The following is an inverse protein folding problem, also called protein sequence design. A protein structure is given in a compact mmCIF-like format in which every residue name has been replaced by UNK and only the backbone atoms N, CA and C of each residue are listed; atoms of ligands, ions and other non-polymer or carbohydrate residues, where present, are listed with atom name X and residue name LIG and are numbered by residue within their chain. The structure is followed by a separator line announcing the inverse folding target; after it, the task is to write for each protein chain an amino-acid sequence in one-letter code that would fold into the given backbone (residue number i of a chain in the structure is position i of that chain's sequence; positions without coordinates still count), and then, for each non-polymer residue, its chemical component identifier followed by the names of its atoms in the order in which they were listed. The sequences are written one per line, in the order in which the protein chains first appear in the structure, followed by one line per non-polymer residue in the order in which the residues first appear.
data_IF_837119144343
#
_entry.id   IF_837119144343
#
_cell.length_a   1.000
_cell.length_b   1.000
_cell.length_c   1.000
_cell.angle_alpha   90.00
_cell.angle_beta   90.00
_cell.angle_gamma   90.00
#
_symmetry.space_group_name_H-M   'P 1'
#
loop_
_entity.id
_entity.type
_entity.pdbx_description
1 polymer ?
#
# COMPACT_ATOMS: atom_id res chain seq x y z
N UNK A 1 -1.19 33.69 13.05
CA UNK A 1 -1.82 32.42 13.89
C UNK A 1 -0.76 31.42 13.06
N UNK A 2 -0.13 31.08 13.94
CA UNK A 2 0.62 29.10 13.44
C UNK A 2 -0.80 28.05 13.35
N UNK A 3 -0.53 27.88 11.90
CA UNK A 3 -1.56 26.38 11.69
C UNK A 3 -0.61 25.15 11.57
N UNK A 4 -0.99 24.27 12.39
CA UNK A 4 -0.12 23.05 13.01
C UNK A 4 -0.96 21.63 12.14
N UNK A 5 -0.26 20.97 11.37
CA UNK A 5 -1.53 20.28 10.53
C UNK A 5 -0.38 18.75 10.70
N UNK A 6 -1.01 18.01 11.01
CA UNK A 6 -0.38 16.38 11.68
C UNK A 6 -1.04 15.51 10.84
N UNK A 7 -0.28 14.48 9.88
CA UNK A 7 -0.98 13.66 9.17
C UNK A 7 -0.38 11.83 9.50
N UNK A 8 -1.29 11.03 9.72
CA UNK A 8 -0.58 9.53 10.10
C UNK A 8 -0.69 9.15 8.31
N UNK A 9 0.93 8.39 7.96
CA UNK A 9 0.77 7.91 6.68
C UNK A 9 1.34 6.50 6.93
N UNK A 10 1.07 5.76 6.35
CA UNK A 10 1.25 4.06 5.99
C UNK A 10 2.61 4.20 5.27
N UNK A 11 3.71 3.34 5.78
CA UNK A 11 4.72 3.63 4.93
C UNK A 11 5.26 2.03 5.20
N UNK A 12 4.94 1.38 3.86
CA UNK A 12 5.36 -0.08 3.28
C UNK A 12 6.18 -0.30 3.03
N UNK A 13 7.16 -1.42 3.94
CA UNK A 13 8.50 -2.14 3.43
C UNK A 13 7.99 -3.01 2.71
N UNK A 14 8.68 -3.29 1.78
CA UNK A 14 8.77 -4.66 1.12
C UNK A 14 10.71 -4.93 0.62
N UNK A 15 10.44 -5.90 0.05
CA UNK A 15 12.20 -6.82 0.01
C UNK A 15 12.04 -7.43 -1.53
N UNK A 16 12.21 -5.89 -2.18
CA UNK A 16 12.18 -6.35 -3.78
C UNK A 16 11.30 -6.29 -4.59
N UNK A 17 10.04 -5.91 -3.87
CA UNK A 17 8.55 -6.31 -4.91
C UNK A 17 7.95 -5.25 -4.34
N UNK A 18 8.57 -3.71 -4.23
CA UNK A 18 7.92 -2.41 -3.96
C UNK A 18 7.28 -1.91 -5.67
N UNK A 19 8.27 -2.24 -6.59
CA UNK A 19 7.75 -1.99 -7.73
C UNK A 19 6.40 -2.71 -7.80
N UNK A 20 6.33 -4.03 -8.18
CA UNK A 20 5.15 -4.85 -8.27
C UNK A 20 3.93 -4.25 -7.39
N UNK A 21 3.90 -4.04 -6.09
CA UNK A 21 3.23 -3.37 -4.64
C UNK A 21 2.55 -2.21 -5.62
N UNK A 22 3.61 -1.54 -5.99
CA UNK A 22 2.78 0.12 -6.69
C UNK A 22 2.04 0.08 -7.72
N UNK A 23 2.26 -0.70 -8.80
CA UNK A 23 1.48 -1.62 -9.70
C UNK A 23 -0.02 -2.07 -9.30
N UNK A 24 0.11 -2.97 -7.79
CA UNK A 24 -1.14 -3.49 -8.21
C UNK A 24 -1.90 -2.51 -7.17
N UNK A 25 -1.90 -1.42 -6.28
CA UNK A 25 -2.12 0.04 -5.75
C UNK A 25 -2.55 0.86 -6.89
N UNK A 26 -1.72 1.13 -7.73
CA UNK A 26 -2.50 1.84 -9.06
C UNK A 26 -3.21 1.78 -9.29
N UNK A 27 -3.66 0.12 -9.91
CA UNK A 27 -4.36 -0.91 -10.53
C UNK A 27 -5.89 -0.54 -9.54
N UNK A 28 -5.33 -1.29 -8.64
CA UNK A 28 -6.21 -1.22 -7.40
C UNK A 28 -7.57 -0.55 -7.18
N UNK A 29 -6.92 0.72 -6.63
CA UNK A 29 -6.73 1.68 -5.41
C UNK A 29 -7.04 2.85 -6.40
N UNK A 30 -7.10 3.39 -7.92
CA UNK A 30 -6.24 4.49 -8.40
C UNK A 30 -5.64 5.42 -8.12
N UNK A 31 -4.38 4.63 -7.61
CA UNK A 31 -3.51 5.65 -6.74
C UNK A 31 -2.24 6.24 -7.70
N UNK A 32 -1.86 7.32 -7.91
CA UNK A 32 -0.89 7.99 -8.09
C UNK A 32 -0.17 8.20 -7.98
N UNK A 33 1.19 7.59 -8.49
CA UNK A 33 2.71 7.41 -8.22
C UNK A 33 2.87 9.19 -8.19
N UNK A 34 3.17 10.12 -7.43
CA UNK A 34 3.35 10.94 -7.20
C UNK A 34 4.73 11.52 -6.74
N UNK A 35 5.78 10.78 -5.97
CA UNK A 35 7.25 10.48 -6.21
C UNK A 35 7.85 9.36 -6.65
N UNK A 36 8.98 8.80 -7.06
CA UNK A 36 9.56 7.59 -7.07
C UNK A 36 11.00 8.20 -7.01
N UNK A 37 11.82 7.40 -6.67
CA UNK A 37 13.47 7.68 -6.00
C UNK A 37 13.49 5.66 -6.24
N UNK A 38 14.57 5.69 -7.01
CA UNK A 38 15.04 4.21 -7.23
C UNK A 38 16.26 4.35 -6.93
N UNK A 39 17.34 3.26 -6.67
CA UNK A 39 18.63 3.14 -5.48
C UNK A 39 19.25 3.72 -6.74
N UNK A 40 19.22 3.01 -8.20
CA UNK A 40 19.73 3.48 -9.85
C UNK A 40 19.97 5.30 -9.45
N UNK A 41 19.07 5.93 -9.35
CA UNK A 41 19.04 7.47 -9.18
C UNK A 41 19.76 8.46 -8.02
N UNK A 42 20.09 7.32 -6.88
CA UNK A 42 21.29 7.99 -6.00
C UNK A 42 22.61 7.73 -6.10
N UNK A 43 23.54 8.80 -5.28
CA UNK A 43 24.62 8.55 -5.67
C UNK A 43 25.55 7.44 -5.05
N UNK A 44 26.16 6.52 -5.87
CA UNK A 44 27.18 5.29 -5.59
C UNK A 44 28.23 5.42 -4.11
N UNK A 45 27.98 4.68 -3.16
CA UNK A 45 28.90 4.58 -1.82
C UNK A 45 29.89 3.71 -2.85
N UNK A 46 30.88 3.67 -3.03
CA UNK A 46 32.03 3.04 -3.24
C UNK A 46 32.23 1.93 -2.13
N UNK A 47 31.88 2.05 -1.24
CA UNK A 47 32.22 1.18 0.21
C UNK A 47 31.48 0.38 0.34
N UNK A 48 30.13 0.50 -0.49
CA UNK A 48 28.93 -0.16 -0.28
C UNK A 48 28.31 -0.48 -1.25
N UNK A 49 28.86 -0.74 -2.46
CA UNK A 49 27.96 -1.00 -3.99
C UNK A 49 26.50 -1.48 -3.98
N UNK A 50 25.89 -1.21 -4.24
CA UNK A 50 24.51 -2.17 -4.70
C UNK A 50 25.08 -3.18 -5.44
N UNK A 51 24.25 -4.10 -5.48
CA UNK A 51 24.39 -5.23 -6.41
C UNK A 51 23.33 -4.52 -7.30
N UNK A 52 23.74 -5.29 -8.83
CA UNK A 52 23.19 -4.32 -10.17
C UNK A 52 21.64 -5.11 -10.20
N UNK A 53 21.21 -5.97 -9.70
CA UNK A 53 19.68 -6.76 -9.81
C UNK A 53 18.72 -5.67 -8.45
N UNK A 54 19.67 -4.75 -7.30
CA UNK A 54 18.93 -3.61 -6.94
C UNK A 54 18.86 -2.72 -6.89
N UNK A 55 19.34 -2.31 -8.15
CA UNK A 55 19.60 -0.80 -8.72
C UNK A 55 17.80 -0.16 -9.19
N UNK A 56 17.51 -0.98 -9.78
CA UNK A 56 15.82 -0.62 -9.78
C UNK A 56 14.78 -0.87 -9.08
N UNK A 57 14.99 -1.43 -7.83
CA UNK A 57 14.37 -1.71 -6.05
C UNK A 57 14.13 0.21 -5.96
N UNK A 58 13.05 0.49 -5.61
CA UNK A 58 12.52 1.60 -4.81
C UNK A 58 13.10 1.86 -3.71
N UNK A 59 14.04 2.99 -3.64
CA UNK A 59 14.07 3.44 -2.56
C UNK A 59 12.98 4.53 -1.65
N UNK A 60 12.44 5.07 -2.37
CA UNK A 60 11.18 5.53 -1.45
C UNK A 60 10.43 6.08 -2.92
N UNK A 61 8.86 5.78 -2.42
CA UNK A 61 8.38 6.45 -3.68
C UNK A 61 6.68 6.53 -2.49
N UNK A 62 5.86 7.77 -3.31
CA UNK A 62 4.46 8.38 -3.03
C UNK A 62 3.91 7.85 -3.80
N UNK A 63 2.91 7.37 -3.12
CA UNK A 63 1.37 7.05 -4.12
C UNK A 63 0.50 7.78 -3.24
N UNK A 64 -0.41 8.83 -4.21
CA UNK A 64 -1.86 9.83 -3.78
C UNK A 64 -2.88 8.94 -4.04
N UNK A 65 -4.18 8.10 -2.86
CA UNK A 65 -4.69 7.75 -3.41
C UNK A 65 -5.82 8.71 -2.68
N UNK A 66 -7.02 9.12 -3.36
CA UNK A 66 -7.87 10.02 -2.92
C UNK A 66 -7.18 11.33 -2.13
N UNK A 67 -7.51 11.14 -1.21
CA UNK A 67 -6.84 12.72 -0.34
C UNK A 67 -5.84 12.17 0.31
N UNK A 68 -5.72 10.88 0.43
CA UNK A 68 -4.94 10.23 0.95
C UNK A 68 -3.00 9.76 0.46
N UNK A 69 -1.92 10.01 1.22
CA UNK A 69 -0.76 8.84 0.89
C UNK A 69 -0.33 7.75 1.50
N UNK A 70 0.18 7.33 0.51
CA UNK A 70 0.91 5.84 0.81
C UNK A 70 2.36 5.58 0.51
N UNK A 71 2.93 5.66 1.41
CA UNK A 71 4.82 5.70 0.80
C UNK A 71 5.10 3.96 1.39
N UNK A 72 6.25 3.89 0.49
CA UNK A 72 6.61 2.38 0.41
C UNK A 72 8.28 2.70 0.20
N UNK A 73 8.97 1.47 0.17
CA UNK A 73 10.16 1.44 -0.19
C UNK A 73 10.57 0.02 -0.14
N UNK A 74 11.94 -0.37 -0.89
CA UNK A 74 12.16 -1.57 -0.83
C UNK A 74 13.55 -2.02 0.61
N UNK A 75 13.02 -2.65 1.56
CA UNK A 75 14.55 -2.76 1.87
C UNK A 75 15.79 -3.63 1.78
N UNK A 76 17.28 -2.84 1.38
CA UNK A 76 17.81 -3.02 1.01
C UNK A 76 19.18 -2.83 2.10
N UNK A 77 19.19 -2.74 3.13
CA UNK A 77 19.50 -2.74 4.35
C UNK A 77 20.61 -3.89 5.06
N UNK A 78 19.69 -4.71 4.89
CA UNK A 78 19.95 -6.55 5.63
C UNK A 78 19.67 -6.56 7.19
N UNK A 79 18.17 -5.42 7.82
CA UNK A 79 17.94 -5.25 8.72
C UNK A 79 16.74 -6.54 8.29
N UNK A 80 16.24 -7.04 9.96
CA UNK A 80 14.99 -7.93 9.79
C UNK A 80 14.32 -7.44 9.24
N UNK A 81 13.64 -8.43 8.05
CA UNK A 81 12.55 -7.96 7.31
C UNK A 81 11.23 -8.95 8.00
N UNK A 82 10.17 -8.43 8.52
CA UNK A 82 9.63 -9.49 9.08
C UNK A 82 7.99 -8.88 9.03
N UNK A 83 6.87 -10.09 8.48
CA UNK A 83 5.81 -9.76 7.99
C UNK A 83 4.60 -9.93 9.41
N UNK A 84 4.21 -8.91 9.13
CA UNK A 84 2.79 -8.98 10.87
C UNK A 84 1.73 -9.14 10.21
N UNK A 85 0.53 -9.00 11.57
CA UNK A 85 -1.05 -8.85 11.76
C UNK A 85 -1.41 -7.79 12.18
N UNK A 86 -0.32 -7.01 12.93
CA UNK A 86 -1.14 -6.19 13.89
C UNK A 86 -1.94 -4.67 12.99
N UNK A 87 -1.18 -4.57 12.48
CA UNK A 87 -1.16 -3.17 11.69
C UNK A 87 -2.57 -3.68 10.02
N UNK A 88 -3.33 -3.51 10.07
CA UNK A 88 -4.56 -3.06 8.97
C UNK A 88 -4.56 -1.78 8.32
N UNK A 89 -4.71 -1.57 7.25
CA UNK A 89 -5.48 -0.48 6.52
C UNK A 89 -6.50 -0.05 5.99
N UNK A 90 -7.23 0.33 6.43
CA UNK A 90 -8.58 0.41 6.09
C UNK A 90 -8.44 1.14 4.70
N UNK A 91 -9.70 1.32 3.74
CA UNK A 91 -10.27 1.64 2.84
C UNK A 91 -11.81 1.99 2.45
N UNK A 92 -11.42 3.04 3.11
CA UNK A 92 -13.17 3.68 3.06
C UNK A 92 -13.71 4.57 1.98
N UNK A 93 -14.75 3.87 1.65
CA UNK A 93 -15.33 5.06 0.61
C UNK A 93 -16.90 4.98 0.65
N UNK A 94 -17.18 5.62 -0.14
CA UNK A 94 -18.93 6.18 0.06
C UNK A 94 -19.57 5.24 -1.41
N UNK A 95 -19.16 4.19 -1.82
CA UNK A 95 -19.14 4.01 -3.65
C UNK A 95 -19.13 2.50 -3.15
N UNK A 96 -20.02 1.86 -2.84
CA UNK A 96 -20.07 0.79 -2.71
C UNK A 96 -19.62 -0.49 -4.40
N UNK A 97 -19.34 -0.01 -5.44
CA UNK A 97 -18.91 -0.18 -6.55
C UNK A 97 -17.73 -0.31 -6.24
N UNK A 98 -17.21 0.88 -5.99
CA UNK A 98 -15.76 1.21 -6.48
C UNK A 98 -15.31 0.17 -5.10
N UNK A 99 -15.95 -0.14 -3.76
CA UNK A 99 -15.40 -1.26 -2.85
C UNK A 99 -15.43 -2.43 -3.54
N UNK A 100 -16.67 -2.72 -3.81
CA UNK A 100 -16.51 -3.89 -4.37
C UNK A 100 -15.14 -4.51 -5.81
N UNK A 101 -14.94 -3.03 -6.84
CA UNK A 101 -13.36 -3.26 -7.48
C UNK A 101 -12.63 -3.10 -6.48
N UNK A 102 -12.10 -2.40 -5.82
CA UNK A 102 -10.98 -2.20 -4.89
C UNK A 102 -11.00 -4.05 -4.17
N UNK A 103 -11.75 -4.03 -3.78
CA UNK A 103 -11.81 -5.63 -2.93
C UNK A 103 -11.05 -6.87 -3.92
N UNK A 104 -12.04 -6.73 -5.43
CA UNK A 104 -11.60 -8.04 -6.53
C UNK A 104 -10.17 -8.01 -6.93
N UNK A 105 -9.47 -6.55 -7.29
CA UNK A 105 -8.35 -6.25 -7.42
C UNK A 105 -7.60 -6.84 -6.73
N UNK A 106 -7.68 -6.48 -5.20
CA UNK A 106 -6.43 -6.37 -4.32
C UNK A 106 -6.49 -8.36 -3.82
N UNK A 107 -7.61 -8.89 -3.89
CA UNK A 107 -7.54 -10.32 -3.35
C UNK A 107 -7.06 -11.02 -4.54
N UNK A 108 -6.64 -10.74 -5.82
CA UNK A 108 -5.91 -11.32 -6.85
C UNK A 108 -4.34 -12.30 -6.19
N UNK A 109 -4.47 -13.16 -5.98
CA UNK A 109 -2.75 -13.72 -5.85
C UNK A 109 -2.63 -13.70 -4.07
N UNK A 110 -3.64 -12.80 -3.15
CA UNK A 110 -3.76 -13.10 -1.89
C UNK A 110 -4.60 -13.82 -1.16
N UNK A 111 -5.24 -13.00 -0.34
CA UNK A 111 -6.20 -14.25 0.13
C UNK A 111 -7.49 -13.74 1.16
N UNK A 112 -8.65 -13.49 0.75
CA UNK A 112 -9.72 -13.32 1.36
C UNK A 112 -9.91 -13.83 3.13
N UNK A 113 -10.08 -12.77 3.51
CA UNK A 113 -10.12 -12.89 5.23
C UNK A 113 -11.80 -13.10 5.52
N UNK A 114 -12.00 -11.68 5.09
CA UNK A 114 -14.02 -11.85 5.36
C UNK A 114 -13.87 -11.34 3.71
N UNK A 115 -15.54 -12.21 3.18
CA UNK A 115 -15.72 -12.14 1.78
C UNK A 115 -16.39 -10.25 2.10
N UNK A 116 -16.17 -9.83 0.78
CA UNK A 116 -17.21 -8.96 0.72
C UNK A 116 -18.52 -8.90 1.02
N UNK A 117 -19.31 -8.17 2.11
CA UNK A 117 -20.85 -8.26 2.03
C UNK A 117 -21.47 -7.28 3.09
N UNK A 118 -22.85 -7.26 2.51
CA UNK A 118 -23.08 -6.24 3.74
C UNK A 118 -22.90 -6.76 4.94
N UNK A 119 -23.22 -5.84 6.54
CA UNK A 119 -22.76 -5.66 7.51
C UNK A 119 -23.48 -4.85 8.37
N UNK A 120 -23.87 -5.01 9.38
CA UNK A 120 -24.98 -3.86 9.99
C UNK A 120 -24.45 -2.79 10.44
N UNK A 121 -22.88 -2.39 10.29
CA UNK A 121 -22.30 -1.34 10.14
C UNK A 121 -21.91 -0.69 8.85
N UNK A 122 -21.99 -1.72 7.62
CA UNK A 122 -21.89 -0.98 6.00
C UNK A 122 -22.25 -1.20 5.32
N UNK A 123 -23.43 -0.81 4.13
CA UNK A 123 -23.64 -1.60 3.30
C UNK A 123 -22.42 -2.40 2.25
N UNK A 124 -20.85 -2.91 2.46
CA UNK A 124 -20.14 -3.33 1.84
C UNK A 124 -18.99 -3.76 2.73
N UNK A 125 -18.49 -4.66 3.18
CA UNK A 125 -17.25 -4.22 4.30
C UNK A 125 -16.67 -5.73 3.56
N UNK A 126 -15.18 -6.04 3.97
CA UNK A 126 -14.48 -7.24 3.34
C UNK A 126 -13.53 -6.98 4.38
N UNK A 127 -12.47 -8.21 4.56
CA UNK A 127 -11.20 -8.29 4.73
C UNK A 127 -9.75 -8.94 3.72
N UNK A 128 -9.23 -8.52 3.16
CA UNK A 128 -8.22 -9.12 2.32
C UNK A 128 -6.87 -8.92 2.67
N UNK A 129 -5.81 -10.20 2.50
CA UNK A 129 -4.47 -9.35 2.45
C UNK A 129 -4.11 -9.90 0.99
N UNK A 130 -3.35 -8.85 0.52
CA UNK A 130 -2.96 -9.02 -0.95
C UNK A 130 -1.73 -9.85 -1.30
N UNK A 131 -1.27 -10.08 -2.28
CA UNK A 131 -0.37 -11.01 -2.56
C UNK A 131 0.88 -10.57 -1.60
N UNK A 132 1.73 -9.93 -1.60
CA UNK A 132 2.73 -8.45 -1.29
C UNK A 132 2.14 -9.22 0.46
N UNK A 133 1.33 -9.55 1.70
CA UNK A 133 1.02 -9.85 2.26
C UNK A 133 0.43 -8.69 3.46
N UNK A 134 0.38 -7.21 2.59
CA UNK A 134 -0.62 -6.33 3.62
C UNK A 134 -1.89 -6.25 2.98
N UNK A 135 -2.85 -6.50 4.75
CA UNK A 135 -4.46 -6.38 4.84
C UNK A 135 -5.02 -5.45 4.74
N UNK A 136 -5.70 -5.32 3.59
CA UNK A 136 -7.29 -4.14 4.14
C UNK A 136 -8.31 -4.62 4.65
N UNK A 137 -8.85 -3.57 5.09
CA UNK A 137 -10.29 -3.70 5.54
C UNK A 137 -10.82 -2.80 3.97
N UNK A 138 -11.67 -3.28 3.61
CA UNK A 138 -12.55 -2.76 2.50
C UNK A 138 -13.79 -2.16 2.71
N UNK A 139 -14.51 -0.83 2.96
CA UNK A 139 -15.44 -0.45 3.53
C UNK A 139 -16.20 0.46 3.13
N UNK A 140 -17.57 0.55 2.95
CA UNK A 140 -18.11 1.45 2.36
C UNK A 140 -19.09 2.19 3.28
N UNK A 141 -18.72 3.52 3.23
CA UNK A 141 -19.14 4.44 4.33
C UNK A 141 -20.66 4.11 4.67
N UNK A 142 -21.64 3.49 6.01
CA UNK A 142 -22.61 3.56 6.26
C UNK A 142 -23.64 4.97 6.22
N UNK A 143 -24.40 4.41 6.15
CA UNK A 143 -25.46 5.53 6.38
C UNK A 143 -26.06 5.89 7.40
N UNK A 144 -25.88 7.11 7.57
CA UNK A 144 -26.28 7.82 9.29
C UNK A 144 -27.54 7.74 8.95
#
# INVERSE_FOLDING_TARGET
MIVVSTSLIPFLEMNGSANEAIDLYVKALDAKVTYMLRFRDMPENPEAPLPTEKKDWVNYAVLKIGDSELQITDNVTGSTYEKGTQITIVVQTDDKEKATQYFEVLKQGGRVNDPLQASFFSPAYGNVTDKFGITFRILTKGRQ
#
